data_IF_897151233451
#
_entry.id   IF_897151233451
#
_cell.length_a   1.000
_cell.length_b   1.000
_cell.length_c   1.000
_cell.angle_alpha   90.00
_cell.angle_beta   90.00
_cell.angle_gamma   90.00
#
_symmetry.space_group_name_H-M   'P 1'
#
loop_
_entity.id
_entity.type
_entity.pdbx_description
1 polymer ?
2 polymer ?
3 water ?
#
# COMPACT_ATOMS: atom_id res chain seq x y z
N UNK A 4 -12.91 15.55 -14.25
CA UNK A 4 -12.74 14.97 -12.92
C UNK A 4 -13.60 13.71 -12.73
N UNK A 5 -13.02 12.53 -12.93
CA UNK A 5 -13.79 11.29 -12.75
C UNK A 5 -14.15 11.07 -11.29
N UNK A 6 -15.17 10.24 -11.08
CA UNK A 6 -15.69 10.01 -9.73
C UNK A 6 -14.82 9.00 -8.99
N UNK A 7 -14.55 9.29 -7.71
CA UNK A 7 -13.88 8.34 -6.82
C UNK A 7 -14.95 7.67 -5.97
N UNK A 8 -15.18 6.37 -6.19
CA UNK A 8 -16.24 5.70 -5.44
C UNK A 8 -15.87 5.46 -3.98
N UNK A 9 -14.61 5.55 -3.61
CA UNK A 9 -14.19 5.26 -2.23
C UNK A 9 -12.90 6.00 -1.94
N UNK A 10 -12.99 7.30 -1.69
CA UNK A 10 -11.78 8.07 -1.45
C UNK A 10 -11.00 7.65 -0.22
N UNK A 11 -11.64 7.05 0.81
CA UNK A 11 -10.84 6.60 1.95
C UNK A 11 -9.87 5.53 1.51
N UNK A 12 -10.33 4.64 0.61
CA UNK A 12 -9.47 3.61 0.03
C UNK A 12 -8.41 4.21 -0.88
N UNK A 13 -8.82 5.14 -1.76
CA UNK A 13 -7.84 5.79 -2.61
C UNK A 13 -6.74 6.45 -1.77
N UNK A 14 -7.12 7.10 -0.68
CA UNK A 14 -6.15 7.78 0.19
C UNK A 14 -5.11 6.79 0.67
N UNK A 15 -5.54 5.58 1.01
CA UNK A 15 -4.57 4.61 1.49
C UNK A 15 -3.60 4.18 0.39
N UNK A 16 -4.09 3.94 -0.85
CA UNK A 16 -3.15 3.65 -1.94
C UNK A 16 -2.16 4.80 -2.14
N UNK A 17 -2.66 6.05 -2.14
CA UNK A 17 -1.75 7.17 -2.36
C UNK A 17 -0.74 7.34 -1.22
N UNK A 18 -1.19 7.17 0.03
CA UNK A 18 -0.26 7.21 1.17
C UNK A 18 0.74 6.06 1.07
N UNK A 19 0.34 4.92 0.50
CA UNK A 19 1.27 3.80 0.34
C UNK A 19 2.37 4.11 -0.67
N UNK A 20 2.04 4.72 -1.82
CA UNK A 20 3.13 5.03 -2.76
C UNK A 20 4.00 6.15 -2.21
N UNK A 21 3.43 7.12 -1.48
CA UNK A 21 4.31 8.13 -0.87
C UNK A 21 5.24 7.52 0.18
N UNK A 22 4.81 6.49 0.92
CA UNK A 22 5.71 5.93 1.92
C UNK A 22 6.79 5.07 1.30
N UNK A 23 6.50 4.38 0.21
CA UNK A 23 7.59 3.75 -0.55
C UNK A 23 8.60 4.80 -0.98
N UNK A 24 8.14 5.89 -1.59
CA UNK A 24 9.10 6.90 -2.05
C UNK A 24 9.91 7.41 -0.89
N UNK A 25 9.24 7.72 0.21
CA UNK A 25 9.94 8.35 1.32
C UNK A 25 10.94 7.40 1.94
N UNK A 26 10.55 6.15 2.13
CA UNK A 26 11.44 5.27 2.90
C UNK A 26 12.33 4.42 2.04
N UNK A 27 11.96 4.17 0.81
CA UNK A 27 12.72 3.26 -0.02
C UNK A 27 13.32 3.91 -1.24
N UNK A 28 12.80 5.04 -1.69
CA UNK A 28 13.39 5.80 -2.77
C UNK A 28 12.68 5.60 -4.10
N UNK A 29 13.07 6.46 -5.04
CA UNK A 29 12.39 6.55 -6.33
C UNK A 29 12.56 5.26 -7.13
N UNK A 30 13.76 4.68 -7.08
CA UNK A 30 13.99 3.46 -7.85
C UNK A 30 13.04 2.34 -7.40
N UNK A 31 12.92 2.14 -6.08
CA UNK A 31 12.01 1.10 -5.60
C UNK A 31 10.57 1.38 -6.04
N UNK A 32 10.14 2.63 -5.96
CA UNK A 32 8.78 2.98 -6.38
C UNK A 32 8.59 2.75 -7.88
N UNK A 33 9.61 3.08 -8.70
CA UNK A 33 9.51 2.76 -10.12
C UNK A 33 9.31 1.27 -10.33
N UNK A 34 10.12 0.44 -9.66
CA UNK A 34 9.96 -1.01 -9.78
C UNK A 34 8.54 -1.44 -9.38
N UNK A 35 8.06 -1.00 -8.21
CA UNK A 35 6.72 -1.43 -7.80
C UNK A 35 5.65 -0.93 -8.76
N UNK A 36 5.79 0.29 -9.26
CA UNK A 36 4.81 0.79 -10.22
C UNK A 36 4.84 -0.06 -11.49
N UNK A 37 6.05 -0.39 -11.99
CA UNK A 37 6.16 -1.27 -13.15
C UNK A 37 5.49 -2.62 -12.87
N UNK A 38 5.78 -3.22 -11.71
CA UNK A 38 5.12 -4.49 -11.37
C UNK A 38 3.62 -4.35 -11.28
N UNK A 39 3.14 -3.23 -10.75
CA UNK A 39 1.70 -3.07 -10.55
C UNK A 39 0.99 -2.95 -11.89
N UNK A 40 1.59 -2.20 -12.83
CA UNK A 40 0.97 -2.02 -14.15
C UNK A 40 0.85 -3.36 -14.86
N UNK A 41 1.91 -4.17 -14.77
CA UNK A 41 1.93 -5.47 -15.44
C UNK A 41 0.85 -6.37 -14.89
N UNK A 42 0.69 -6.40 -13.57
CA UNK A 42 -0.38 -7.20 -13.00
C UNK A 42 -1.75 -6.66 -13.40
N UNK A 43 -1.91 -5.33 -13.40
CA UNK A 43 -3.18 -4.78 -13.82
C UNK A 43 -3.46 -5.07 -15.29
N UNK A 44 -2.43 -5.12 -16.14
CA UNK A 44 -2.67 -5.46 -17.54
C UNK A 44 -3.26 -6.86 -17.66
N UNK A 45 -2.75 -7.81 -16.86
CA UNK A 45 -3.26 -9.18 -16.83
C UNK A 45 -4.73 -9.22 -16.46
N UNK A 46 -5.20 -8.24 -15.70
CA UNK A 46 -6.60 -8.16 -15.33
C UNK A 46 -7.43 -7.52 -16.42
N UNK A 47 -6.97 -6.37 -16.92
CA UNK A 47 -7.65 -5.68 -18.01
C UNK A 47 -7.42 -4.18 -18.04
N UNK A 48 -6.65 -3.67 -17.08
CA UNK A 48 -6.29 -2.26 -17.06
C UNK A 48 -5.23 -2.04 -18.14
N UNK A 49 -5.68 -1.57 -19.31
CA UNK A 49 -4.95 -1.47 -20.58
C UNK A 49 -5.07 -2.76 -21.39
N UNK B 3 18.61 -3.39 -15.31
CA UNK B 3 17.74 -2.26 -14.96
C UNK B 3 17.40 -2.26 -13.48
N UNK B 4 16.48 -3.15 -13.11
CA UNK B 4 16.02 -3.36 -11.75
C UNK B 4 16.81 -4.51 -11.12
N UNK B 5 17.24 -4.38 -9.87
CA UNK B 5 17.87 -5.52 -9.19
C UNK B 5 16.84 -6.61 -8.93
N UNK B 6 17.31 -7.75 -8.44
CA UNK B 6 16.38 -8.72 -7.89
C UNK B 6 15.49 -7.99 -6.89
N UNK B 7 14.18 -8.20 -7.02
CA UNK B 7 13.21 -7.66 -6.08
C UNK B 7 13.73 -7.73 -4.65
N UNK B 8 14.05 -6.57 -4.06
CA UNK B 8 14.65 -6.59 -2.73
C UNK B 8 13.68 -7.09 -1.67
N UNK B 9 12.36 -7.11 -1.94
CA UNK B 9 11.38 -7.48 -0.91
C UNK B 9 10.13 -8.03 -1.59
N UNK B 10 10.18 -9.29 -2.05
CA UNK B 10 9.03 -9.88 -2.76
C UNK B 10 7.78 -10.00 -1.94
N UNK B 11 7.85 -10.08 -0.59
CA UNK B 11 6.64 -10.10 0.22
C UNK B 11 5.90 -8.77 0.08
N UNK B 12 6.66 -7.65 0.08
CA UNK B 12 6.08 -6.33 -0.15
C UNK B 12 5.43 -6.24 -1.52
N UNK B 13 6.15 -6.67 -2.54
CA UNK B 13 5.61 -6.63 -3.88
C UNK B 13 4.33 -7.44 -3.97
N UNK B 14 4.31 -8.62 -3.32
CA UNK B 14 3.14 -9.49 -3.37
C UNK B 14 1.93 -8.82 -2.76
N UNK B 15 2.14 -8.04 -1.69
CA UNK B 15 1.03 -7.31 -1.08
C UNK B 15 0.39 -6.38 -2.12
N UNK B 16 1.22 -5.63 -2.86
CA UNK B 16 0.70 -4.68 -3.86
C UNK B 16 -0.07 -5.42 -4.94
N UNK B 17 0.51 -6.53 -5.43
CA UNK B 17 -0.13 -7.22 -6.55
C UNK B 17 -1.41 -7.88 -6.10
N UNK B 18 -1.39 -8.50 -4.92
CA UNK B 18 -2.61 -9.04 -4.32
C UNK B 18 -3.66 -7.95 -4.12
N UNK B 19 -3.23 -6.78 -3.64
CA UNK B 19 -4.20 -5.73 -3.36
C UNK B 19 -4.90 -5.31 -4.63
N UNK B 20 -4.16 -5.11 -5.72
CA UNK B 20 -4.83 -4.64 -6.94
C UNK B 20 -5.68 -5.77 -7.52
N UNK B 21 -5.22 -7.02 -7.38
CA UNK B 21 -6.01 -8.20 -7.74
C UNK B 21 -7.38 -8.20 -7.07
N UNK B 22 -7.40 -7.98 -5.75
CA UNK B 22 -8.64 -7.92 -5.01
C UNK B 22 -9.54 -6.79 -5.50
N UNK B 23 -8.98 -5.61 -5.77
CA UNK B 23 -9.81 -4.52 -6.25
C UNK B 23 -10.49 -4.93 -7.55
N UNK B 24 -9.72 -5.52 -8.45
CA UNK B 24 -10.24 -5.94 -9.75
C UNK B 24 -11.40 -6.91 -9.57
N UNK B 25 -11.25 -7.88 -8.66
CA UNK B 25 -12.30 -8.89 -8.53
C UNK B 25 -13.54 -8.33 -7.83
N UNK B 26 -13.35 -7.53 -6.78
CA UNK B 26 -14.45 -7.06 -5.95
C UNK B 26 -15.11 -5.82 -6.49
N UNK B 27 -14.36 -4.98 -7.21
CA UNK B 27 -14.83 -3.68 -7.66
C UNK B 27 -14.70 -3.48 -9.17
N UNK B 28 -13.92 -4.31 -9.87
CA UNK B 28 -13.91 -4.30 -11.32
C UNK B 28 -12.74 -3.53 -11.92
N UNK B 29 -12.54 -3.74 -13.23
CA UNK B 29 -11.37 -3.16 -13.89
C UNK B 29 -11.45 -1.64 -13.96
N UNK B 30 -12.63 -1.06 -14.04
CA UNK B 30 -12.73 0.39 -14.10
C UNK B 30 -12.20 1.02 -12.82
N UNK B 31 -12.55 0.43 -11.67
CA UNK B 31 -12.04 0.95 -10.40
C UNK B 31 -10.54 0.73 -10.29
N UNK B 32 -10.03 -0.43 -10.73
CA UNK B 32 -8.58 -0.63 -10.63
C UNK B 32 -7.85 0.36 -11.53
N UNK B 33 -8.44 0.66 -12.70
CA UNK B 33 -7.88 1.66 -13.60
C UNK B 33 -7.87 3.02 -12.94
N UNK B 34 -8.94 3.37 -12.23
CA UNK B 34 -8.99 4.65 -11.53
C UNK B 34 -7.87 4.73 -10.50
N UNK B 35 -7.71 3.66 -9.69
CA UNK B 35 -6.67 3.70 -8.65
C UNK B 35 -5.28 3.82 -9.26
N UNK B 36 -5.03 3.09 -10.34
CA UNK B 36 -3.70 3.14 -10.93
C UNK B 36 -3.44 4.52 -11.50
N UNK B 37 -4.48 5.14 -12.08
CA UNK B 37 -4.30 6.49 -12.61
C UNK B 37 -3.96 7.46 -11.50
N UNK B 38 -4.66 7.34 -10.35
CA UNK B 38 -4.39 8.26 -9.26
C UNK B 38 -3.00 8.01 -8.68
N UNK B 39 -2.58 6.74 -8.63
CA UNK B 39 -1.25 6.41 -8.13
C UNK B 39 -0.16 6.99 -9.03
N UNK B 40 -0.32 6.84 -10.37
CA UNK B 40 0.72 7.38 -11.26
C UNK B 40 0.86 8.87 -11.08
N UNK B 41 -0.27 9.58 -10.94
CA UNK B 41 -0.20 11.01 -10.80
C UNK B 41 0.48 11.37 -9.48
N UNK B 42 0.16 10.64 -8.41
CA UNK B 42 0.83 10.84 -7.11
C UNK B 42 2.33 10.58 -7.19
N UNK B 43 2.71 9.46 -7.80
CA UNK B 43 4.12 9.10 -7.86
C UNK B 43 4.91 10.16 -8.63
N UNK B 44 4.31 10.74 -9.68
CA UNK B 44 4.99 11.80 -10.44
C UNK B 44 5.37 12.99 -9.57
N UNK B 45 4.55 13.33 -8.59
CA UNK B 45 4.89 14.40 -7.65
C UNK B 45 6.18 14.12 -6.89
N UNK B 46 6.53 12.85 -6.71
CA UNK B 46 7.69 12.45 -5.96
C UNK B 46 8.83 12.14 -6.90
N UNK B 47 8.68 12.62 -8.14
CA UNK B 47 9.68 12.36 -9.16
C UNK B 47 9.77 10.92 -9.59
N UNK B 48 8.66 10.19 -9.61
CA UNK B 48 8.68 8.80 -10.03
C UNK B 48 7.88 8.71 -11.32
N UNK B 49 8.48 8.16 -12.38
CA UNK B 49 7.72 7.76 -13.57
C UNK B 49 7.68 6.22 -13.69
N UNK C 7 8.39 16.75 11.32
CA UNK C 7 7.98 15.39 10.97
C UNK C 7 9.04 14.69 10.11
N UNK C 8 9.97 13.99 10.76
CA UNK C 8 10.92 13.15 10.04
C UNK C 8 10.25 11.81 9.67
N UNK C 9 11.00 10.97 8.93
CA UNK C 9 10.42 9.76 8.34
C UNK C 9 9.87 8.79 9.39
N UNK C 10 10.49 8.75 10.58
CA UNK C 10 10.05 7.86 11.66
C UNK C 10 8.65 8.22 12.17
N UNK C 11 8.23 9.48 12.01
CA UNK C 11 6.92 9.98 12.40
C UNK C 11 5.80 9.57 11.45
N UNK C 12 6.14 8.94 10.32
CA UNK C 12 5.22 8.63 9.24
C UNK C 12 4.95 7.13 9.22
N UNK C 13 3.76 6.74 8.79
CA UNK C 13 3.45 5.33 8.70
C UNK C 13 3.92 4.81 7.34
N UNK C 14 4.57 3.64 7.33
CA UNK C 14 4.96 2.98 6.10
C UNK C 14 4.30 1.60 6.13
N UNK C 15 3.50 1.28 5.08
CA UNK C 15 2.74 0.03 5.03
C UNK C 15 2.20 -0.14 3.62
N UNK C 16 2.02 -1.38 3.18
CA UNK C 16 1.51 -1.61 1.81
C UNK C 16 0.01 -1.30 1.77
N UNK C 17 -0.57 -1.20 0.57
CA UNK C 17 -2.02 -0.99 0.52
C UNK C 17 -2.78 -2.15 1.18
N UNK C 18 -2.25 -3.37 1.15
CA UNK C 18 -2.89 -4.50 1.82
C UNK C 18 -2.97 -4.32 3.33
N UNK C 19 -1.86 -3.93 3.98
CA UNK C 19 -1.89 -3.74 5.42
C UNK C 19 -2.69 -2.49 5.81
N UNK C 20 -2.68 -1.44 4.98
CA UNK C 20 -3.53 -0.29 5.26
C UNK C 20 -5.01 -0.68 5.22
N UNK C 21 -5.41 -1.52 4.25
CA UNK C 21 -6.79 -1.98 4.17
C UNK C 21 -7.14 -2.83 5.38
N UNK C 22 -6.23 -3.71 5.79
CA UNK C 22 -6.48 -4.55 6.96
C UNK C 22 -6.69 -3.70 8.21
N UNK C 23 -5.85 -2.66 8.37
CA UNK C 23 -5.98 -1.77 9.51
C UNK C 23 -7.32 -1.03 9.48
N UNK C 24 -7.74 -0.57 8.29
CA UNK C 24 -9.05 0.07 8.12
C UNK C 24 -10.16 -0.88 8.55
N UNK C 25 -10.08 -2.13 8.10
CA UNK C 25 -11.16 -3.08 8.34
C UNK C 25 -11.33 -3.39 9.82
N UNK C 26 -10.24 -3.34 10.61
CA UNK C 26 -10.28 -3.70 12.02
C UNK C 26 -10.12 -2.51 12.96
N UNK C 27 -10.15 -1.26 12.43
CA UNK C 27 -10.13 -0.12 13.33
C UNK C 27 -8.81 0.11 14.03
N UNK C 28 -7.71 -0.27 13.36
CA UNK C 28 -6.35 -0.13 13.86
C UNK C 28 -5.79 1.18 13.35
N UNK C 29 -5.27 2.00 14.26
CA UNK C 29 -4.57 3.22 13.87
C UNK C 29 -3.10 2.86 13.72
N UNK C 30 -2.65 2.79 12.46
CA UNK C 30 -1.29 2.33 12.21
C UNK C 30 -0.24 3.24 12.87
N UNK C 31 -0.60 4.49 13.22
CA UNK C 31 0.34 5.34 13.95
C UNK C 31 0.74 4.73 15.28
N UNK C 32 -0.08 3.80 15.82
CA UNK C 32 0.19 3.17 17.10
C UNK C 32 0.91 1.84 16.98
N UNK C 33 1.20 1.37 15.77
CA UNK C 33 1.80 0.06 15.56
C UNK C 33 3.27 0.21 15.20
N UNK C 34 4.15 -0.50 15.92
CA UNK C 34 5.58 -0.46 15.59
C UNK C 34 5.88 -1.43 14.45
N UNK C 35 6.42 -0.89 13.35
CA UNK C 35 6.73 -1.72 12.20
C UNK C 35 8.09 -2.37 12.36
N UNK C 36 8.15 -3.66 12.06
CA UNK C 36 9.39 -4.44 12.10
C UNK C 36 9.84 -4.92 10.72
N UNK C 37 9.16 -4.51 9.65
CA UNK C 37 9.60 -4.89 8.32
C UNK C 37 10.73 -3.99 7.83
N UNK C 38 11.15 -4.26 6.58
CA UNK C 38 12.25 -3.52 5.97
C UNK C 38 11.92 -2.02 5.98
N UNK C 39 12.89 -1.20 6.43
CA UNK C 39 12.72 0.26 6.53
C UNK C 39 11.55 0.63 7.44
N UNK C 40 11.26 -0.21 8.44
CA UNK C 40 10.23 0.09 9.41
C UNK C 40 8.82 -0.16 8.93
N UNK C 41 8.66 -0.89 7.82
CA UNK C 41 7.30 -1.07 7.30
C UNK C 41 6.49 -1.91 8.27
N UNK C 42 5.21 -1.58 8.40
CA UNK C 42 4.33 -2.31 9.31
C UNK C 42 3.82 -3.58 8.61
N UNK C 43 4.14 -4.74 9.19
CA UNK C 43 3.81 -6.03 8.62
C UNK C 43 2.50 -6.56 9.18
N UNK C 44 1.94 -7.55 8.48
CA UNK C 44 0.76 -8.25 9.00
C UNK C 44 1.00 -8.73 10.43
N UNK C 45 2.17 -9.33 10.69
CA UNK C 45 2.46 -9.78 12.05
C UNK C 45 2.51 -8.65 13.07
N UNK C 46 2.91 -7.43 12.67
CA UNK C 46 2.87 -6.30 13.61
C UNK C 46 1.43 -5.93 13.98
N UNK C 47 0.54 -5.93 12.98
CA UNK C 47 -0.88 -5.66 13.25
C UNK C 47 -1.46 -6.74 14.14
N UNK C 48 -1.19 -8.02 13.81
CA UNK C 48 -1.66 -9.15 14.64
C UNK C 48 -1.23 -8.99 16.09
N UNK C 49 0.06 -8.73 16.33
CA UNK C 49 0.54 -8.55 17.69
C UNK C 49 -0.17 -7.40 18.39
N UNK C 50 -0.37 -6.28 17.67
CA UNK C 50 -1.05 -5.13 18.26
C UNK C 50 -2.48 -5.48 18.64
N UNK C 51 -3.20 -6.16 17.75
CA UNK C 51 -4.60 -6.48 18.04
C UNK C 51 -4.69 -7.47 19.20
N UNK C 52 -3.78 -8.47 19.22
CA UNK C 52 -3.80 -9.45 20.30
C UNK C 52 -3.67 -8.76 21.64
N UNK C 53 -2.77 -7.78 21.71
CA UNK C 53 -2.53 -7.04 22.95
C UNK C 53 -3.67 -6.10 23.30
N UNK C 54 -4.29 -5.49 22.31
CA UNK C 54 -5.43 -4.62 22.59
C UNK C 54 -6.57 -5.44 23.19
N UNK C 55 -6.88 -6.60 22.60
CA UNK C 55 -7.92 -7.46 23.17
C UNK C 55 -7.56 -7.80 24.61
N UNK C 56 -6.30 -8.14 24.85
CA UNK C 56 -5.85 -8.46 26.20
C UNK C 56 -6.14 -7.32 27.17
N UNK C 57 -5.71 -6.10 26.83
CA UNK C 57 -5.98 -4.97 27.71
C UNK C 57 -7.47 -4.75 27.90
N UNK C 58 -8.27 -4.97 26.84
CA UNK C 58 -9.71 -4.73 26.93
C UNK C 58 -10.41 -5.80 27.75
N UNK C 59 -10.06 -7.07 27.54
CA UNK C 59 -10.59 -8.18 28.34
C UNK C 59 -10.07 -8.14 29.77
N UNK C 60 -9.31 -7.11 30.14
CA UNK C 60 -8.76 -6.95 31.48
C UNK C 60 -8.98 -5.53 31.99
N UNK C 61 -10.01 -4.85 31.49
CA UNK C 61 -10.34 -3.49 31.94
C UNK C 61 -11.12 -3.51 33.26
#
# INVERSE_FOLDING_TARGET
SERFPNDVDPIETRDWLQAIESVIREEGVERAQYLIDQLLAEARKGGVN
SERFPNDVDPIETRDWLQAIESVIREEGVERAQYLIDQLLAEARKGGVN
EGKSEFAENDAYVHATPLIRRLAREFGVNLAKVKGTGRKGRILREDVQAYVKEAIKRAEAAPAATG
#
